data_IF_272922421290
#
_entry.id   IF_272922421290
#
_cell.length_a   1.000
_cell.length_b   1.000
_cell.length_c   1.000
_cell.angle_alpha   90.00
_cell.angle_beta   90.00
_cell.angle_gamma   90.00
#
_symmetry.space_group_name_H-M   'P 1'
#
loop_
_entity.id
_entity.type
_entity.pdbx_description
1 polymer ?
#
# COMPACT_ATOMS: atom_id res chain seq x y z
N UNK A 1 -22.72 1.76 -14.61
CA UNK A 1 -21.49 0.49 -13.95
C UNK A 1 -21.71 -0.18 -13.69
N UNK A 2 -20.79 -1.63 -13.70
CA UNK A 2 -21.27 -2.60 -13.27
C UNK A 2 -20.03 -3.14 -11.75
N UNK A 3 -20.45 -4.05 -11.40
CA UNK A 3 -19.61 -4.63 -10.25
C UNK A 3 -18.26 -4.87 -10.38
N UNK A 4 -17.92 -5.50 -11.69
CA UNK A 4 -16.51 -5.93 -11.93
C UNK A 4 -15.67 -4.83 -12.32
N UNK A 5 -16.66 -3.75 -12.82
CA UNK A 5 -15.83 -2.31 -13.41
C UNK A 5 -15.24 -1.68 -11.94
N UNK A 6 -15.88 -1.48 -11.22
CA UNK A 6 -15.89 -0.78 -9.83
C UNK A 6 -14.90 -1.49 -8.81
N UNK A 7 -14.62 -3.37 -8.48
CA UNK A 7 -13.47 -4.38 -7.98
C UNK A 7 -12.58 -3.78 -8.69
N UNK A 8 -12.44 -3.69 -10.21
CA UNK A 8 -11.03 -3.35 -10.65
C UNK A 8 -11.10 -1.82 -10.51
N UNK A 9 -11.47 -0.75 -10.04
CA UNK A 9 -11.42 0.15 -9.78
C UNK A 9 -10.60 0.69 -8.27
N UNK A 10 -11.21 -0.26 -7.69
CA UNK A 10 -10.73 -0.86 -6.16
C UNK A 10 -9.27 -0.84 -6.43
N UNK A 11 -9.07 -2.31 -6.49
CA UNK A 11 -7.58 -2.91 -6.97
C UNK A 11 -6.88 -1.94 -7.06
N UNK A 12 -6.78 -1.27 -8.48
CA UNK A 12 -6.09 -0.16 -9.23
C UNK A 12 -5.51 1.01 -7.73
N UNK A 13 -6.63 1.55 -7.42
CA UNK A 13 -6.43 2.46 -6.06
C UNK A 13 -5.77 1.87 -5.20
N UNK A 14 -6.02 0.78 -4.63
CA UNK A 14 -4.97 0.20 -4.07
C UNK A 14 -3.63 0.12 -3.79
N UNK A 15 -3.95 -0.91 -5.09
CA UNK A 15 -2.46 -0.86 -5.28
C UNK A 15 -1.20 0.31 -5.91
N UNK A 16 -2.14 1.23 -7.18
CA UNK A 16 -1.35 2.07 -7.55
C UNK A 16 -0.71 3.54 -6.50
N UNK A 17 -1.97 3.24 -5.78
CA UNK A 17 -1.76 5.01 -4.79
C UNK A 17 -2.20 4.76 -3.30
N UNK A 18 -3.10 3.90 -2.91
CA UNK A 18 -2.85 3.85 -1.25
C UNK A 18 -1.75 2.96 -0.81
N UNK A 19 -1.26 2.26 -1.54
CA UNK A 19 -0.14 1.29 -0.53
C UNK A 19 1.07 2.00 -1.36
N UNK A 20 1.47 2.50 -2.43
CA UNK A 20 2.86 2.93 -3.03
C UNK A 20 2.73 4.44 -2.87
N UNK A 21 1.84 5.58 -2.99
CA UNK A 21 1.99 6.51 -2.99
C UNK A 21 1.14 7.38 -1.55
N UNK A 22 0.29 7.57 -1.29
CA UNK A 22 -0.60 7.71 0.02
C UNK A 22 0.56 8.01 1.29
N UNK A 23 0.95 9.10 1.56
CA UNK A 23 1.51 9.06 3.10
C UNK A 23 0.51 9.13 3.78
N UNK A 24 1.03 8.09 5.54
CA UNK A 24 0.04 7.87 6.73
C UNK A 24 0.84 8.80 7.59
N UNK A 25 -0.29 9.57 8.39
CA UNK A 25 0.23 10.91 9.59
C UNK A 25 0.71 9.34 10.88
N UNK A 26 0.23 7.99 10.54
CA UNK A 26 0.23 7.01 11.80
C UNK A 26 2.01 6.67 11.36
N UNK A 27 2.01 5.84 10.36
CA UNK A 27 3.51 5.19 9.63
C UNK A 27 4.69 6.26 9.67
N UNK A 28 4.56 7.82 10.44
CA UNK A 28 5.32 8.58 10.45
C UNK A 28 5.16 9.81 8.82
N UNK A 29 4.59 9.73 8.40
CA UNK A 29 4.62 10.18 6.95
C UNK A 29 5.28 9.27 5.65
N UNK A 30 5.11 7.51 6.25
CA UNK A 30 5.18 6.99 5.14
C UNK A 30 4.17 6.63 4.32
N UNK A 31 4.69 5.83 3.06
CA UNK A 31 3.67 4.94 2.36
C UNK A 31 3.48 3.49 3.01
N UNK A 32 2.58 2.58 2.86
CA UNK A 32 2.51 1.56 3.63
C UNK A 32 3.31 0.33 3.42
N UNK A 33 4.25 0.46 1.99
CA UNK A 33 4.76 -0.34 1.07
C UNK A 33 6.02 -0.29 2.02
N UNK A 34 6.82 1.33 2.13
CA UNK A 34 7.82 1.33 2.61
C UNK A 34 8.17 0.77 3.88
N UNK A 35 6.96 0.98 4.27
CA UNK A 35 6.86 0.33 5.89
C UNK A 35 7.11 -1.57 6.07
N UNK A 36 6.14 -2.29 5.05
CA UNK A 36 6.27 -3.38 4.71
C UNK A 36 7.58 -4.07 4.35
N UNK A 37 7.80 -3.07 3.43
CA UNK A 37 9.64 -3.76 3.11
C UNK A 37 10.76 -3.42 4.35
N UNK A 38 10.48 -2.31 5.34
CA UNK A 38 11.44 -2.33 6.36
C UNK A 38 11.05 -3.44 6.94
N UNK A 39 10.46 -3.55 7.00
CA UNK A 39 9.24 -5.44 8.15
C UNK A 39 10.15 -5.91 7.60
N UNK A 40 10.13 -6.61 6.29
CA UNK A 40 10.35 -7.91 5.44
C UNK A 40 11.88 -7.97 5.43
N UNK A 41 12.85 -6.72 5.30
CA UNK A 41 14.26 -6.81 5.96
C UNK A 41 15.24 -6.95 7.02
N UNK A 42 14.07 -6.55 8.03
CA UNK A 42 14.00 -6.80 9.45
C UNK A 42 14.29 -8.37 9.67
N UNK A 43 12.94 -8.66 9.25
CA UNK A 43 13.00 -10.09 9.35
C UNK A 43 14.05 -10.82 8.42
N UNK A 44 14.29 -11.16 6.69
CA UNK A 44 15.71 -11.29 6.72
C UNK A 44 17.02 -11.42 7.10
N UNK A 45 17.17 -10.11 8.39
CA UNK A 45 18.41 -10.07 8.67
C UNK A 45 18.51 -10.51 10.24
N UNK A 46 17.33 -11.17 10.75
CA UNK A 46 17.34 -11.83 12.04
C UNK A 46 17.25 -13.02 11.92
#
# INVERSE_FOLDING_TARGET
>A
PTRAYAMNAVAQYIELFYNNQRLHSTLGYRTPQEVLDEYDETQQTA
#
